data_IF_436756553059
#
_entry.id   IF_436756553059
#
_cell.length_a   1.000
_cell.length_b   1.000
_cell.length_c   1.000
_cell.angle_alpha   90.00
_cell.angle_beta   90.00
_cell.angle_gamma   90.00
#
_symmetry.space_group_name_H-M   'P 1'
#
loop_
_entity.id
_entity.type
_entity.pdbx_description
1 polymer ?
#
# COMPACT_ATOMS: atom_id res chain seq x y z
N UNK A 1 34.62 1.08 -2.46
CA UNK A 1 33.88 3.02 -2.64
C UNK A 1 33.83 3.25 -4.01
N UNK A 2 32.37 3.28 -4.98
CA UNK A 2 32.35 3.67 -6.17
C UNK A 2 30.92 4.89 -6.03
N UNK A 3 31.78 5.79 -6.87
CA UNK A 3 30.68 7.25 -7.06
C UNK A 3 29.83 6.78 -8.51
N UNK A 4 29.04 6.43 -8.59
CA UNK A 4 27.89 6.28 -9.78
C UNK A 4 27.42 7.58 -10.17
N UNK A 5 27.38 8.27 -10.88
CA UNK A 5 26.20 9.37 -12.07
C UNK A 5 25.03 8.41 -12.55
N UNK A 6 23.58 8.72 -11.76
CA UNK A 6 22.78 8.20 -12.34
C UNK A 6 22.01 9.00 -13.60
N UNK A 7 21.64 8.11 -14.67
CA UNK A 7 20.71 8.73 -15.58
C UNK A 7 19.82 10.27 -15.10
N UNK A 8 19.17 9.92 -14.17
CA UNK A 8 18.47 11.05 -13.16
C UNK A 8 18.79 11.53 -12.62
N UNK A 9 20.22 11.77 -12.88
CA UNK A 9 20.99 13.38 -11.90
C UNK A 9 21.45 12.95 -10.37
N UNK A 10 20.97 11.95 -10.00
CA UNK A 10 21.69 11.32 -8.73
C UNK A 10 23.00 10.60 -8.66
N UNK A 11 23.84 11.69 -7.76
CA UNK A 11 25.03 10.93 -7.14
C UNK A 11 25.22 9.86 -6.50
N UNK A 12 25.35 8.65 -6.95
CA UNK A 12 25.15 7.91 -5.56
C UNK A 12 27.16 7.19 -4.97
N UNK A 13 27.31 7.51 -3.83
CA UNK A 13 28.48 7.11 -3.04
C UNK A 13 28.09 6.33 -1.91
N UNK A 14 28.77 5.25 -2.39
CA UNK A 14 28.97 4.19 -1.17
C UNK A 14 29.81 3.89 0.08
N UNK A 15 31.04 5.73 -0.28
CA UNK A 15 31.24 5.52 1.08
C UNK A 15 30.91 5.77 2.30
N UNK A 16 31.62 6.11 3.58
CA UNK A 16 30.94 6.45 4.92
C UNK A 16 30.88 5.90 5.68
N UNK A 17 30.19 5.69 6.38
CA UNK A 17 29.43 4.46 7.43
C UNK A 17 27.96 4.18 6.30
N UNK A 18 27.95 2.51 6.85
CA UNK A 18 26.97 1.93 6.23
C UNK A 18 25.65 1.78 7.79
N UNK A 19 24.77 2.00 7.57
CA UNK A 19 23.66 1.58 8.01
C UNK A 19 22.54 0.59 7.43
N UNK A 20 21.93 -0.39 8.39
CA UNK A 20 21.23 -1.45 8.12
C UNK A 20 19.47 -1.34 9.02
N UNK A 21 18.71 -1.03 7.70
CA UNK A 21 17.44 -1.47 8.61
C UNK A 21 16.87 -2.84 8.25
N UNK A 22 17.23 -3.69 8.53
CA UNK A 22 16.48 -5.02 8.61
C UNK A 22 16.09 -5.95 10.28
N UNK A 23 14.37 -5.91 10.11
CA UNK A 23 13.58 -5.73 9.44
C UNK A 23 13.51 -4.24 9.12
N UNK A 24 12.71 -4.19 8.34
CA UNK A 24 11.18 -2.73 7.94
C UNK A 24 10.35 -3.30 8.56
N UNK A 25 10.11 -3.00 9.17
CA UNK A 25 8.56 -2.80 10.38
C UNK A 25 7.41 -2.17 9.65
N UNK A 26 6.06 -2.67 10.13
CA UNK A 26 5.35 -1.76 9.76
C UNK A 26 4.87 -1.70 8.39
N UNK A 27 5.68 -2.75 7.71
CA UNK A 27 5.33 -2.36 5.86
C UNK A 27 4.73 -4.08 5.97
N UNK A 28 4.15 -4.52 4.61
CA UNK A 28 3.44 -6.44 4.51
C UNK A 28 4.71 -6.50 4.18
N UNK A 29 4.98 -8.02 4.32
CA UNK A 29 6.18 -8.58 4.13
C UNK A 29 7.45 -8.65 4.52
N UNK A 30 8.76 -8.36 3.81
CA UNK A 30 10.03 -8.42 4.47
C UNK A 30 11.04 -7.87 3.43
N UNK A 31 11.37 -6.43 4.12
CA UNK A 31 12.37 -5.63 3.43
C UNK A 31 13.63 -5.34 3.63
N UNK A 32 14.44 -5.28 3.44
CA UNK A 32 15.93 -4.51 4.26
C UNK A 32 16.25 -3.55 3.19
N UNK A 33 16.68 -2.82 4.22
CA UNK A 33 16.72 -0.72 3.42
C UNK A 33 18.73 -1.23 4.51
N UNK A 34 19.35 -0.66 3.27
CA UNK A 34 20.58 -0.01 3.77
C UNK A 34 20.91 1.33 2.72
N UNK A 35 21.91 1.58 3.67
CA UNK A 35 21.97 3.56 3.53
C UNK A 35 23.69 3.50 3.76
N UNK A 36 24.32 4.57 2.95
CA UNK A 36 25.72 4.88 3.40
C UNK A 36 25.05 6.49 4.04
N UNK A 37 25.79 6.72 4.96
CA UNK A 37 26.04 8.39 5.19
C UNK A 37 27.10 9.09 5.29
N UNK A 38 27.37 10.50 4.87
CA UNK A 38 28.37 11.00 4.85
C UNK A 38 28.59 12.01 6.19
N UNK A 39 29.67 12.26 6.63
CA UNK A 39 30.38 13.29 7.61
C UNK A 39 29.35 13.95 8.45
N UNK A 40 28.46 14.66 7.78
CA UNK A 40 27.39 15.45 7.75
C UNK A 40 25.75 14.70 7.94
N UNK A 41 25.88 13.16 8.24
CA UNK A 41 24.82 12.15 8.13
C UNK A 41 23.66 12.54 7.40
N UNK A 42 23.81 12.94 5.90
CA UNK A 42 23.54 12.48 4.51
C UNK A 42 23.33 11.59 3.86
N UNK A 43 22.07 10.90 3.96
CA UNK A 43 22.16 9.50 2.76
C UNK A 43 23.06 9.85 1.21
N UNK A 44 24.14 9.14 1.25
CA UNK A 44 24.48 10.02 -0.34
C UNK A 44 24.10 8.07 -1.22
N UNK A 45 23.92 7.37 -0.05
CA UNK A 45 23.36 6.27 -1.26
C UNK A 45 22.33 5.33 -0.58
N UNK A 46 21.16 4.38 -1.14
CA UNK A 46 20.13 3.81 -0.89
C UNK A 46 20.05 2.38 -1.05
N UNK A 47 19.68 1.38 -0.52
CA UNK A 47 19.57 0.05 -1.06
C UNK A 47 18.43 -0.54 -0.35
N UNK A 48 17.73 -1.18 -2.01
CA UNK A 48 16.39 -1.39 -1.58
C UNK A 48 16.29 -2.72 -2.00
N UNK A 49 15.82 -4.00 -0.63
CA UNK A 49 15.89 -5.45 -0.97
C UNK A 49 14.84 -6.10 -0.08
N UNK A 50 14.61 -6.87 -1.29
CA UNK A 50 13.27 -7.26 -0.86
C UNK A 50 13.77 -8.91 -0.42
N UNK A 51 13.13 -9.20 0.75
CA UNK A 51 13.69 -10.35 1.20
C UNK A 51 13.24 -11.92 1.36
N UNK A 52 11.84 -12.01 0.31
CA UNK A 52 10.98 -12.53 0.73
C UNK A 52 10.67 -12.99 -0.97
N UNK A 53 10.32 -14.28 -1.76
CA UNK A 53 9.96 -14.69 -3.04
C UNK A 53 9.07 -16.27 -2.82
N UNK A 54 8.16 -16.45 -3.39
CA UNK A 54 7.15 -17.53 -3.30
C UNK A 54 6.77 -18.01 -3.93
N UNK A 55 6.98 -17.44 -5.54
CA UNK A 55 7.29 -18.01 -7.00
C UNK A 55 5.15 -18.06 -7.52
N UNK A 56 4.57 -17.74 -7.47
CA UNK A 56 3.23 -17.42 -7.93
C UNK A 56 3.01 -17.13 -9.29
N UNK A 57 3.84 -17.01 -9.98
CA UNK A 57 4.20 -16.89 -11.79
C UNK A 57 4.53 -18.30 -12.37
N UNK A 58 5.22 -19.34 -11.04
CA UNK A 58 5.53 -20.71 -11.36
C UNK A 58 4.55 -21.56 -10.96
N UNK A 59 3.86 -21.31 -10.02
CA UNK A 59 2.98 -22.47 -9.04
C UNK A 59 2.06 -22.37 -10.50
N UNK A 60 1.13 -20.96 -10.88
CA UNK A 60 0.15 -21.09 -11.96
C UNK A 60 0.42 -21.79 -13.47
N UNK A 61 1.50 -22.36 -13.99
CA UNK A 61 1.83 -22.81 -14.53
C UNK A 61 1.03 -23.88 -14.97
N UNK A 62 0.42 -24.36 -15.90
CA UNK A 62 -0.64 -25.40 -15.89
C UNK A 62 -2.07 -25.49 -14.98
N UNK A 63 -2.34 -24.57 -14.53
CA UNK A 63 -3.31 -24.61 -13.72
C UNK A 63 -4.50 -23.81 -14.65
N UNK A 64 -6.00 -24.06 -14.12
CA UNK A 64 -6.76 -24.09 -14.89
C UNK A 64 -7.40 -22.18 -14.90
N UNK A 65 -7.25 -21.61 -16.21
CA UNK A 65 -7.19 -20.22 -16.09
C UNK A 65 -8.33 -19.22 -14.88
N UNK A 66 -9.74 -20.41 -15.09
CA UNK A 66 -10.65 -20.09 -13.85
C UNK A 66 -10.52 -20.33 -12.70
N UNK A 67 -9.48 -21.33 -11.99
CA UNK A 67 -8.56 -21.01 -11.02
C UNK A 67 -7.63 -19.74 -10.61
N UNK A 68 -7.53 -19.11 -11.62
CA UNK A 68 -5.80 -17.98 -11.17
C UNK A 68 -5.87 -17.08 -10.58
N UNK A 69 -7.12 -16.55 -10.27
CA UNK A 69 -8.15 -15.39 -9.20
C UNK A 69 -7.12 -16.08 -7.45
N UNK A 70 -8.13 -16.97 -7.83
CA UNK A 70 -8.09 -17.83 -6.11
C UNK A 70 -6.42 -18.12 -5.71
N UNK A 71 -5.33 -18.42 -6.64
CA UNK A 71 -3.99 -18.46 -6.26
C UNK A 71 -3.49 -17.17 -6.43
N UNK A 72 -3.04 -16.30 -7.23
CA UNK A 72 -2.79 -14.85 -7.06
C UNK A 72 -3.34 -13.62 -6.11
N UNK A 73 -4.56 -14.00 -5.61
CA UNK A 73 -5.15 -13.95 -4.43
C UNK A 73 -4.44 -13.51 -3.26
N UNK A 74 -3.59 -15.13 -3.14
CA UNK A 74 -2.97 -15.05 -1.96
C UNK A 74 -1.26 -14.59 -2.55
N UNK A 75 -1.48 -13.51 -3.28
CA UNK A 75 -0.50 -12.86 -2.89
C UNK A 75 -0.10 -11.62 -2.40
N UNK A 76 -1.12 -11.32 -2.07
CA UNK A 76 -0.89 -10.23 -0.68
C UNK A 76 -2.85 -10.41 0.27
N UNK A 77 -2.41 -10.30 1.25
CA UNK A 77 -3.32 -10.55 2.75
C UNK A 77 -3.83 -8.64 2.79
N UNK A 78 -3.07 -7.75 2.16
CA UNK A 78 -3.55 -6.42 2.86
C UNK A 78 -3.82 -5.93 1.63
N UNK A 79 -3.64 -5.83 0.36
CA UNK A 79 -4.26 -5.08 -1.05
C UNK A 79 -5.09 -6.42 -1.52
N UNK A 80 -5.88 -6.70 -0.56
CA UNK A 80 -6.70 -8.64 -0.67
C UNK A 80 -7.71 -7.93 -2.06
N UNK A 81 -7.88 -9.13 -2.91
CA UNK A 81 -8.70 -8.49 -3.90
C UNK A 81 -8.04 -8.38 -4.90
N UNK A 82 -7.28 -7.06 -4.94
CA UNK A 82 -6.88 -6.69 -6.82
C UNK A 82 -6.23 -7.18 -7.19
N UNK A 83 -5.44 -8.52 -6.77
CA UNK A 83 -4.69 -9.28 -7.27
C UNK A 83 -6.24 -10.33 -8.12
N UNK A 84 -6.82 -10.76 -7.25
CA UNK A 84 -7.84 -11.67 -8.11
C UNK A 84 -8.72 -10.86 -9.22
N UNK A 85 -9.47 -9.29 -9.01
CA UNK A 85 -9.80 -8.68 -9.96
C UNK A 85 -8.94 -8.35 -11.07
N UNK A 86 -7.23 -8.49 -10.85
CA UNK A 86 -6.79 -8.19 -12.22
C UNK A 86 -6.83 -9.27 -12.83
N UNK A 87 -6.60 -10.64 -11.93
CA UNK A 87 -6.64 -11.98 -12.80
C UNK A 87 -8.00 -12.43 -13.30
N UNK A 88 -9.19 -12.09 -13.18
CA UNK A 88 -10.40 -12.29 -14.00
C UNK A 88 -10.29 -11.29 -15.37
N UNK A 89 -9.96 -10.10 -14.76
CA UNK A 89 -10.37 -9.41 -15.90
C UNK A 89 -9.10 -9.79 -17.12
N UNK A 90 -7.66 -10.42 -16.42
CA UNK A 90 -6.69 -10.67 -17.82
C UNK A 90 -7.17 -11.69 -17.93
N UNK A 91 -7.72 -13.29 -17.73
CA UNK A 91 -8.51 -14.60 -18.46
C UNK A 91 -9.63 -13.75 -19.16
N UNK A 92 -10.10 -12.75 -18.73
CA UNK A 92 -11.81 -12.16 -19.56
C UNK A 92 -11.21 -11.80 -20.57
N UNK A 93 -9.97 -10.81 -20.86
CA UNK A 93 -9.44 -10.29 -21.64
C UNK A 93 -8.88 -11.40 -22.76
N UNK A 94 -8.13 -12.51 -22.59
CA UNK A 94 -7.46 -13.52 -23.18
C UNK A 94 -8.87 -14.49 -23.72
N UNK A 95 -10.19 -14.69 -23.28
CA UNK A 95 -11.10 -15.36 -23.77
C UNK A 95 -12.14 -14.16 -24.67
N UNK A 96 -12.14 -13.00 -24.46
CA UNK A 96 -13.01 -11.95 -25.28
C UNK A 96 -14.12 -12.21 -24.65
N UNK A 97 -14.56 -12.58 -23.17
CA UNK A 97 -15.56 -12.52 -22.46
C UNK A 97 -16.09 -11.10 -22.14
N UNK A 98 -16.85 -10.96 -22.41
CA UNK A 98 -17.76 -9.61 -21.37
C UNK A 98 -18.68 -9.93 -20.35
N UNK A 99 -18.72 -9.68 -19.13
CA UNK A 99 -18.99 -9.29 -18.04
C UNK A 99 -20.30 -8.19 -18.17
N UNK A 100 -21.57 -8.85 -17.18
CA UNK A 100 -22.46 -7.86 -16.86
C UNK A 100 -22.40 -6.35 -16.18
N UNK A 101 -23.08 -5.52 -16.60
CA UNK A 101 -22.76 -4.15 -15.78
C UNK A 101 -22.91 -4.50 -14.37
N UNK A 102 -23.57 -5.31 -13.62
CA UNK A 102 -23.74 -5.22 -12.46
C UNK A 102 -22.47 -6.21 -11.68
N UNK A 103 -21.94 -7.09 -12.59
CA UNK A 103 -20.66 -7.54 -12.28
C UNK A 103 -19.52 -6.34 -12.37
N UNK A 104 -19.68 -5.69 -13.18
CA UNK A 104 -18.45 -4.59 -13.31
C UNK A 104 -18.98 -3.69 -12.27
N UNK A 105 -19.81 -2.85 -11.41
CA UNK A 105 -20.02 -2.39 -10.56
C UNK A 105 -19.98 -2.99 -9.14
N UNK A 106 -20.59 -4.39 -8.96
CA UNK A 106 -19.70 -5.12 -7.48
C UNK A 106 -18.04 -5.32 -7.66
N UNK A 107 -17.69 -5.36 -8.64
CA UNK A 107 -16.12 -5.42 -8.92
C UNK A 107 -15.66 -3.95 -8.24
N UNK A 108 -15.97 -3.33 -8.87
CA UNK A 108 -15.76 -1.73 -8.57
C UNK A 108 -16.22 -1.16 -6.88
N UNK A 109 -17.18 -1.67 -6.50
CA UNK A 109 -17.24 -1.62 -5.28
C UNK A 109 -16.20 -2.26 -4.23
N UNK A 110 -16.18 -3.25 -4.72
CA UNK A 110 -14.76 -3.97 -4.02
C UNK A 110 -13.59 -4.02 -4.02
N UNK A 111 -13.29 -3.07 -5.21
CA UNK A 111 -12.20 -1.95 -5.33
C UNK A 111 -11.82 -1.38 -4.64
N UNK A 112 -13.23 -0.23 -4.57
CA UNK A 112 -12.84 1.26 -3.97
C UNK A 112 -12.91 0.87 -2.27
N UNK A 113 -13.72 -0.70 -1.98
CA UNK A 113 -13.73 -0.35 -0.79
C UNK A 113 -12.25 -0.93 -0.06
N UNK A 114 -11.74 -1.69 -1.01
CA UNK A 114 -10.08 -2.19 -0.38
C UNK A 114 -9.49 -0.65 -0.76
N UNK A 115 -9.56 0.32 -1.66
CA UNK A 115 -8.57 1.25 -1.47
C UNK A 115 -8.76 1.87 -0.49
N UNK A 116 -10.17 2.10 -0.09
CA UNK A 116 -10.31 3.21 1.11
C UNK A 116 -9.79 2.41 2.24
N UNK A 117 -10.84 0.84 2.70
CA UNK A 117 -9.95 0.25 3.71
C UNK A 117 -8.29 0.71 4.15
N UNK A 118 -7.34 0.17 3.07
CA UNK A 118 -6.08 0.00 3.01
C UNK A 118 -5.35 1.31 3.23
N UNK A 119 -6.12 2.28 2.63
CA UNK A 119 -5.62 3.71 2.53
C UNK A 119 -5.62 3.99 4.23
N UNK A 120 -6.86 4.06 4.93
CA UNK A 120 -7.27 4.21 6.36
C UNK A 120 -6.18 3.32 7.10
N UNK A 121 -6.11 1.71 7.34
CA UNK A 121 -5.17 1.00 7.51
C UNK A 121 -3.81 1.58 7.65
N UNK A 122 -3.24 1.86 6.44
CA UNK A 122 -2.01 2.22 6.00
C UNK A 122 -1.46 3.76 6.93
N UNK A 123 -2.46 4.70 6.94
CA UNK A 123 -2.35 6.02 7.56
C UNK A 123 -1.83 5.83 9.10
N UNK A 124 -2.94 4.87 9.64
CA UNK A 124 -2.92 5.25 11.22
C UNK A 124 -1.97 3.76 11.66
N UNK A 125 -2.53 2.63 11.44
CA UNK A 125 -1.40 1.67 11.86
C UNK A 125 0.44 1.09 10.79
N UNK A 126 0.00 1.58 9.81
CA UNK A 126 1.61 1.19 9.30
C UNK A 126 2.48 2.90 9.71
N UNK A 127 2.13 4.11 9.19
CA UNK A 127 2.58 5.14 9.35
C UNK A 127 2.35 6.16 10.27
N UNK A 128 1.57 5.90 11.10
CA UNK A 128 1.07 7.33 12.15
C UNK A 128 2.25 7.58 12.94
N UNK A 129 2.71 5.80 13.37
CA UNK A 129 4.05 6.25 14.51
C UNK A 129 5.02 6.88 13.84
N UNK A 130 5.24 6.96 12.94
CA UNK A 130 6.56 8.37 12.41
C UNK A 130 6.22 9.75 12.84
N UNK A 131 5.04 9.52 12.98
CA UNK A 131 5.25 11.36 13.08
C UNK A 131 4.32 11.40 14.26
N UNK A 132 3.53 10.28 15.20
CA UNK A 132 2.89 10.76 16.38
C UNK A 132 3.62 10.04 17.54
N UNK A 133 3.73 10.62 18.75
CA UNK A 133 4.37 9.93 19.41
C UNK A 133 3.52 9.32 20.85
N UNK A 134 2.99 8.35 21.03
CA UNK A 134 2.35 7.71 21.99
C UNK A 134 3.06 8.63 23.48
N UNK A 135 3.92 8.42 23.78
CA UNK A 135 4.76 8.71 24.82
C UNK A 135 4.25 10.23 25.14
N UNK A 136 4.49 10.71 24.33
CA UNK A 136 4.30 12.37 24.84
C UNK A 136 3.26 12.91 24.69
N UNK A 137 1.78 11.74 24.25
CA UNK A 137 0.66 11.93 24.48
C UNK A 137 0.27 11.77 25.89
N UNK A 138 0.82 11.26 26.84
CA UNK A 138 1.03 10.90 28.02
C UNK A 138 0.79 12.84 28.81
N UNK A 139 1.39 13.72 28.55
CA UNK A 139 1.70 14.99 28.64
C UNK A 139 0.67 15.60 28.45
N UNK A 140 -0.20 15.65 27.83
CA UNK A 140 -1.56 16.26 27.22
C UNK A 140 -2.31 16.90 27.93
N UNK A 141 -2.55 18.30 27.76
CA UNK A 141 -4.37 18.32 28.57
C UNK A 141 -5.25 18.15 28.00
N UNK A 142 -6.29 17.11 28.37
CA UNK A 142 -7.61 16.69 27.93
C UNK A 142 -8.23 17.55 27.22
N UNK A 143 -8.85 18.51 27.53
CA UNK A 143 -9.26 19.90 27.94
C UNK A 143 -8.82 20.71 26.51
N UNK A 144 -7.84 21.28 26.02
CA UNK A 144 -6.88 21.55 25.30
C UNK A 144 -6.74 20.42 23.83
N UNK A 145 -6.69 19.41 24.19
CA UNK A 145 -6.77 17.87 22.78
C UNK A 145 -8.74 18.26 22.88
N UNK A 146 -9.50 18.24 23.08
CA UNK A 146 -10.87 18.56 22.72
C UNK A 146 -11.07 19.60 22.31
N UNK A 147 -10.28 20.69 22.50
CA UNK A 147 -10.53 22.29 21.70
C UNK A 147 -10.07 21.86 20.71
N UNK A 148 -9.06 21.58 20.38
CA UNK A 148 -8.34 20.56 19.10
C UNK A 148 -9.39 20.41 18.29
N UNK A 149 -9.60 18.80 18.60
CA UNK A 149 -10.16 18.39 18.07
C UNK A 149 -11.77 19.25 17.30
N UNK A 150 -12.10 19.68 18.27
CA UNK A 150 -13.78 20.43 17.72
C UNK A 150 -12.85 21.74 16.69
N UNK A 151 -11.71 22.11 16.59
CA UNK A 151 -11.15 23.29 16.21
C UNK A 151 -11.00 22.66 14.56
N UNK A 152 -10.51 21.42 14.61
CA UNK A 152 -9.76 20.51 13.12
C UNK A 152 -10.98 19.43 12.61
N UNK A 153 -12.05 18.90 13.11
CA UNK A 153 -12.86 18.34 12.95
C UNK A 153 -14.15 18.54 14.26
N UNK A 154 -14.86 19.56 13.33
CA UNK A 154 -15.77 20.03 14.31
C UNK A 154 -17.08 19.15 14.31
N UNK A 155 -17.31 17.88 13.26
CA UNK A 155 -18.49 16.93 13.24
C UNK A 155 -18.23 15.95 13.75
N UNK A 156 -16.77 15.69 14.18
CA UNK A 156 -16.91 14.50 15.04
C UNK A 156 -17.47 14.52 15.86
N UNK A 157 -18.11 13.05 16.42
CA UNK A 157 -18.77 13.29 17.69
C UNK A 157 -17.94 12.91 18.98
N UNK A 158 -17.12 11.92 18.74
CA UNK A 158 -16.49 11.98 19.93
C UNK A 158 -15.10 13.20 20.05
N UNK A 159 -15.57 14.11 20.72
CA UNK A 159 -14.65 15.24 20.81
C UNK A 159 -14.41 15.55 22.39
N UNK A 160 -15.26 15.36 23.42
CA UNK A 160 -15.29 15.81 24.89
C UNK A 160 -13.75 15.41 26.15
N UNK A 161 -13.42 16.30 26.71
CA UNK A 161 -12.47 16.05 27.31
C UNK A 161 -12.43 15.12 28.29
N UNK A 162 -13.67 14.88 28.59
CA UNK A 162 -13.65 13.00 29.14
C UNK A 162 -13.03 12.14 28.48
N UNK A 163 -13.22 12.53 27.48
CA UNK A 163 -13.35 11.38 26.38
C UNK A 163 -11.18 11.10 26.08
N UNK A 164 -10.68 11.89 26.15
CA UNK A 164 -9.70 12.22 25.44
C UNK A 164 -8.98 11.76 27.04
N UNK A 165 -9.66 11.87 28.05
CA UNK A 165 -8.81 11.61 29.36
C UNK A 165 -8.70 10.61 29.85
N UNK A 166 -9.92 9.55 29.42
CA UNK A 166 -10.19 8.40 29.47
C UNK A 166 -9.47 7.72 28.66
N UNK A 167 -8.98 7.94 27.02
CA UNK A 167 -8.02 7.28 26.10
C UNK A 167 -6.84 7.62 26.73
N UNK A 168 -6.16 9.01 27.42
CA UNK A 168 -4.91 9.06 28.10
C UNK A 168 -4.48 8.31 29.38
N UNK A 169 -5.46 8.20 29.81
CA UNK A 169 -5.36 7.45 31.37
C UNK A 169 -5.67 5.70 30.98
N UNK A 170 -5.86 5.08 30.11
CA UNK A 170 -5.81 3.51 29.50
C UNK A 170 -4.20 3.48 28.85
N UNK A 171 -3.44 4.44 28.05
CA UNK A 171 -2.11 4.52 27.55
C UNK A 171 -1.23 4.92 28.64
N UNK A 172 -1.47 5.17 29.69
CA UNK A 172 -0.87 5.52 30.42
C UNK A 172 -0.67 3.95 31.56
N UNK A 173 -2.10 4.00 31.70
CA UNK A 173 -2.21 1.97 32.34
C UNK A 173 -1.11 1.36 31.57
N UNK A 174 -1.29 1.61 30.42
CA UNK A 174 -0.89 0.27 29.30
C UNK A 174 1.05 0.81 29.15
N UNK A 175 1.41 2.33 29.19
CA UNK A 175 3.19 2.16 30.03
C UNK A 175 3.23 2.18 30.67
N UNK A 176 2.59 2.42 32.02
CA UNK A 176 3.43 2.23 33.51
C UNK A 176 3.17 0.12 34.14
N UNK A 177 2.60 -0.20 33.44
CA UNK A 177 2.70 -1.25 32.84
C UNK A 177 3.62 -1.85 32.66
N UNK A 178 5.15 -1.50 32.08
CA UNK A 178 6.11 -2.08 31.82
C UNK A 178 6.18 -3.05 30.14
N UNK A 179 4.76 -3.41 29.80
CA UNK A 179 4.87 -4.04 28.86
C UNK A 179 4.27 -3.33 27.81
N UNK A 180 5.36 -2.69 26.96
CA UNK A 180 4.72 -1.57 25.99
C UNK A 180 4.48 -2.00 24.52
N UNK A 181 4.55 -3.23 24.33
CA UNK A 181 3.83 -4.01 23.44
C UNK A 181 4.33 -3.56 22.19
N UNK A 182 3.38 -3.17 21.18
CA UNK A 182 4.03 -2.60 19.79
C UNK A 182 5.25 -0.76 20.58
N UNK A 183 4.76 -0.79 21.05
CA UNK A 183 5.42 0.62 21.51
C UNK A 183 6.58 0.40 22.21
N UNK A 184 7.08 -0.27 22.43
CA UNK A 184 8.56 -0.86 22.80
C UNK A 184 9.68 -0.85 22.01
N UNK A 185 10.34 0.17 22.43
CA UNK A 185 11.80 0.53 21.81
C UNK A 185 11.53 1.37 20.90
N UNK A 186 10.64 2.02 21.06
CA UNK A 186 9.97 3.06 19.77
C UNK A 186 10.55 4.34 19.70
N UNK A 187 11.01 4.98 18.80
CA UNK A 187 12.25 6.30 18.98
C UNK A 187 11.27 7.30 19.67
N UNK A 188 10.90 7.24 20.72
CA UNK A 188 10.17 8.45 21.05
C UNK A 188 10.14 9.63 21.88
N UNK A 189 11.71 9.80 21.83
CA UNK A 189 12.41 10.61 22.30
C UNK A 189 13.50 11.41 21.08
N UNK A 190 12.92 11.22 19.52
CA UNK A 190 13.63 11.46 18.44
C UNK A 190 13.14 13.04 18.27
N UNK A 191 14.20 13.78 17.96
CA UNK A 191 13.53 15.58 17.70
C UNK A 191 12.94 15.91 16.33
N UNK A 192 13.03 14.42 15.72
CA UNK A 192 11.78 15.03 14.37
C UNK A 192 10.32 14.60 15.24
N UNK A 193 10.40 14.39 16.29
CA UNK A 193 8.83 14.15 16.61
C UNK A 193 8.62 15.90 16.76
N UNK A 194 7.26 16.61 16.04
CA UNK A 194 7.26 17.57 16.59
C UNK A 194 6.13 18.30 16.25
N UNK A 195 4.98 17.38 17.13
CA UNK A 195 3.57 17.54 17.40
C UNK A 195 3.60 17.94 18.80
N UNK A 196 2.31 18.79 18.87
CA UNK A 196 2.54 18.87 20.75
C UNK A 196 1.80 18.10 21.23
N UNK A 197 1.87 17.93 22.63
CA UNK A 197 1.41 16.61 23.53
C UNK A 197 -0.43 16.71 22.96
N UNK A 198 -1.23 17.56 23.04
CA UNK A 198 -2.00 17.60 22.39
C UNK A 198 -3.13 16.99 21.33
N UNK A 199 -1.83 17.56 20.23
CA UNK A 199 -2.19 16.56 18.85
C UNK A 199 -1.45 15.25 18.74
N UNK A 200 -0.55 14.58 19.85
CA UNK A 200 -0.44 12.82 20.13
C UNK A 200 -1.40 12.59 20.47
N UNK A 201 -1.99 13.45 21.51
CA UNK A 201 -3.29 12.66 22.02
C UNK A 201 -4.07 12.49 21.33
N UNK A 202 -5.16 13.69 20.25
CA UNK A 202 -5.91 13.29 19.57
C UNK A 202 -5.32 12.27 18.21
N UNK A 203 -4.61 12.17 17.72
CA UNK A 203 -4.23 11.24 16.79
C UNK A 203 -3.67 9.57 17.12
N UNK A 204 -3.40 9.40 18.62
CA UNK A 204 -3.43 8.61 19.42
C UNK A 204 -5.02 7.91 19.29
N UNK A 205 -5.55 8.86 19.78
CA UNK A 205 -7.02 8.41 20.11
C UNK A 205 -7.73 8.12 18.89
N UNK A 206 -7.03 8.58 17.45
CA UNK A 206 -7.89 8.34 16.28
C UNK A 206 -7.52 6.81 15.53
N UNK A 207 -6.00 6.67 16.11
CA UNK A 207 -5.81 5.42 15.72
C UNK A 207 -6.40 4.49 16.68
N UNK A 208 -6.78 4.12 17.93
CA UNK A 208 -7.41 3.38 18.39
C UNK A 208 -8.77 3.26 17.66
N UNK A 209 -9.41 4.53 17.46
CA UNK A 209 -10.61 4.73 16.63
C UNK A 209 -11.04 3.75 15.11
N UNK A 210 -9.64 4.24 14.04
CA UNK A 210 -9.54 3.64 13.12
C UNK A 210 -9.25 1.79 13.49
N UNK A 211 -8.79 1.25 14.36
CA UNK A 211 -8.37 -0.25 14.44
C UNK A 211 -9.58 -0.85 14.50
N UNK A 212 -10.53 0.05 15.48
CA UNK A 212 -12.04 -0.17 15.85
C UNK A 212 -12.99 -0.60 14.46
N UNK A 213 -12.96 0.97 13.82
CA UNK A 213 -13.37 0.67 12.74
C UNK A 213 -13.50 0.44 11.31
N UNK A 214 -11.83 0.40 11.07
CA UNK A 214 -11.54 -0.59 9.75
C UNK A 214 -12.12 -1.87 9.59
N UNK A 215 -12.53 -2.81 10.10
CA UNK A 215 -13.47 -3.90 10.34
C UNK A 215 -15.09 -3.84 9.59
N UNK A 216 -14.85 -2.57 9.59
CA UNK A 216 -16.99 -2.49 9.33
C UNK A 216 -16.86 -2.28 7.72
N UNK A 217 -16.02 -1.65 7.24
CA UNK A 217 -15.55 -1.43 5.66
C UNK A 217 -15.06 -2.94 5.23
N UNK A 218 -14.28 -3.66 5.91
CA UNK A 218 -14.43 -4.53 5.44
C UNK A 218 -15.43 -5.56 4.82
N UNK A 219 -16.75 -5.78 5.96
CA UNK A 219 -18.07 -6.28 5.21
C UNK A 219 -19.01 -6.22 3.75
N UNK A 220 -18.08 -5.10 3.22
CA UNK A 220 -18.42 -4.82 2.04
C UNK A 220 -17.97 -5.72 1.14
N UNK A 221 -17.06 -6.37 1.33
CA UNK A 221 -16.67 -7.39 0.70
C UNK A 221 -16.45 -8.67 1.13
N UNK A 222 -16.95 -8.79 2.20
CA UNK A 222 -17.60 -9.80 3.04
C UNK A 222 -19.09 -10.28 2.54
N UNK A 223 -20.08 -9.20 2.22
CA UNK A 223 -21.32 -9.52 1.36
C UNK A 223 -21.37 -10.06 -0.09
N UNK A 224 -20.39 -9.85 -0.72
CA UNK A 224 -20.59 -9.19 -2.21
C UNK A 224 -19.58 -10.40 -2.81
N UNK A 225 -18.54 -11.20 -1.79
CA UNK A 225 -17.10 -12.06 -1.82
C UNK A 225 -17.35 -13.08 -0.82
N UNK A 226 -18.19 -13.25 -0.10
CA UNK A 226 -17.97 -13.85 1.12
C UNK A 226 -17.22 -14.37 2.33
N UNK A 227 -16.25 -13.18 2.23
CA UNK A 227 -15.67 -13.49 3.35
C UNK A 227 -14.44 -12.12 3.21
N UNK A 228 -13.58 -11.57 3.99
CA UNK A 228 -12.70 -10.77 3.73
C UNK A 228 -11.44 -10.99 5.09
N UNK A 229 -10.03 -11.45 5.04
CA UNK A 229 -8.99 -11.13 3.74
C UNK A 229 -9.81 -12.34 2.75
N UNK A 230 -9.24 -11.97 1.18
CA UNK A 230 -9.44 -12.99 0.13
C UNK A 230 -10.54 -13.13 -0.03
N UNK A 231 -11.95 -12.33 -0.27
CA UNK A 231 -12.87 -12.50 -1.26
C UNK A 231 -12.82 -13.30 -2.68
N UNK A 232 -13.90 -13.84 -2.52
CA UNK A 232 -14.18 -14.96 -3.48
C UNK A 232 -14.60 -13.63 -5.09
N UNK A 233 -14.37 -14.68 -6.33
CA UNK A 233 -14.28 -13.76 -7.65
C UNK A 233 -15.03 -15.03 -8.59
N UNK A 234 -15.07 -14.60 -9.78
CA UNK A 234 -15.27 -15.69 -10.54
C UNK A 234 -14.65 -14.98 -11.86
N UNK A 235 -14.65 -16.10 -13.02
CA UNK A 235 -14.18 -14.97 -14.00
C UNK A 235 -15.53 -15.26 -14.92
N UNK A 236 -15.84 -14.14 -15.38
CA UNK A 236 -17.27 -13.75 -16.14
C UNK A 236 -18.38 -13.01 -15.49
N UNK A 237 -18.15 -12.82 -14.49
CA UNK A 237 -18.69 -12.18 -13.41
C UNK A 237 -18.47 -11.91 -11.81
N UNK A 238 -19.44 -12.12 -11.23
CA UNK A 238 -19.46 -12.04 -9.64
C UNK A 238 -20.04 -13.58 -9.39
N UNK A 239 -19.47 -13.90 -7.94
CA UNK A 239 -20.12 -14.84 -7.64
C UNK A 239 -21.59 -14.87 -6.92
N UNK A 240 -21.69 -13.81 -6.59
CA UNK A 240 -23.37 -13.25 -5.78
C UNK A 240 -24.25 -12.79 -6.85
N UNK A 241 -25.36 -14.01 -7.39
CA UNK A 241 -26.42 -13.68 -7.54
C UNK A 241 -27.39 -12.83 -6.98
N UNK A 242 -28.32 -11.94 -7.65
CA UNK A 242 -29.10 -11.09 -6.78
C UNK A 242 -30.10 -11.36 -7.00
N UNK A 243 -31.32 -11.30 -6.12
CA UNK A 243 -33.15 -11.64 -6.36
C UNK A 243 -33.10 -10.68 -5.01
N UNK A 244 -33.94 -9.63 -5.17
CA UNK A 244 -35.27 -8.96 -4.79
C UNK A 244 -36.05 -9.15 -4.52
N UNK A 245 -37.12 -9.84 -4.76
CA UNK A 245 -38.34 -9.51 -4.66
C UNK A 245 -38.71 -11.51 -5.25
N UNK A 246 -37.81 -12.22 -5.17
CA UNK A 246 -38.63 -13.39 -6.22
C UNK A 246 -38.20 -14.42 -4.88
N UNK A 247 -39.07 -16.05 -5.08
CA UNK A 247 -39.32 -16.72 -3.80
C UNK A 247 -37.61 -17.10 -3.80
N UNK A 248 -37.10 -17.42 -2.71
CA UNK A 248 -35.33 -17.56 -2.73
C UNK A 248 -34.56 -16.46 -2.38
N UNK A 249 -35.26 -15.30 -2.19
CA UNK A 249 -33.90 -14.25 -2.61
C UNK A 249 -33.18 -13.90 -0.96
N UNK A 250 -33.60 -15.12 0.35
CA UNK A 250 -32.83 -15.17 1.31
C UNK A 250 -31.36 -16.14 1.17
N UNK A 251 -31.20 -16.64 -0.35
CA UNK A 251 -30.00 -17.48 -0.40
C UNK A 251 -29.03 -16.41 -1.65
N UNK A 252 -29.53 -15.19 -1.79
CA UNK A 252 -29.01 -14.69 -2.70
C UNK A 252 -28.88 -13.00 -2.26
N UNK A 253 -27.81 -12.12 -2.80
CA UNK A 253 -27.73 -10.65 -2.81
C UNK A 253 -29.07 -10.00 -3.11
N UNK A 254 -30.23 -9.59 -2.11
CA UNK A 254 -31.36 -8.63 -1.18
C UNK A 254 -31.07 -7.43 -0.94
N UNK A 255 -32.26 -7.02 -0.75
CA UNK A 255 -32.61 -5.66 -0.47
C UNK A 255 -31.85 -5.31 1.13
N UNK A 256 -32.02 -6.49 2.19
CA UNK A 256 -31.60 -6.52 3.38
C UNK A 256 -29.44 -5.99 2.84
N UNK A 257 -29.08 -7.27 2.37
CA UNK A 257 -27.65 -7.06 2.06
C UNK A 257 -27.18 -5.70 1.35
N UNK A 258 -27.75 -4.91 0.23
CA UNK A 258 -27.41 -3.73 -0.31
C UNK A 258 -28.06 -2.48 1.01
N UNK A 259 -28.98 -2.96 1.25
CA UNK A 259 -28.96 -1.72 2.50
C UNK A 259 -27.59 -1.73 3.71
N UNK A 260 -27.14 -3.04 4.18
CA UNK A 260 -25.96 -3.07 4.54
C UNK A 260 -24.72 -2.19 4.28
N UNK A 261 -24.82 -2.48 2.79
CA UNK A 261 -23.58 -2.50 2.15
C UNK A 261 -23.96 -0.91 2.27
N UNK A 262 -25.04 0.13 1.72
CA UNK A 262 -24.87 1.30 1.64
C UNK A 262 -24.64 1.79 3.24
N UNK A 263 -25.30 1.56 4.31
CA UNK A 263 -24.66 1.80 5.91
C UNK A 263 -23.21 2.07 6.08
N UNK A 264 -22.95 0.55 5.50
CA UNK A 264 -21.38 0.57 5.76
C UNK A 264 -20.61 1.92 4.74
N UNK A 265 -21.11 2.16 3.64
CA UNK A 265 -20.18 3.12 3.31
C UNK A 265 -20.57 4.53 3.73
N UNK A 266 -22.20 4.70 3.99
CA UNK A 266 -22.26 5.87 4.95
C UNK A 266 -21.37 6.19 6.04
N UNK A 267 -21.18 5.06 7.41
CA UNK A 267 -20.18 5.25 8.13
C UNK A 267 -18.88 5.60 7.18
N UNK A 268 -18.39 4.79 6.56
CA UNK A 268 -17.02 4.96 6.17
C UNK A 268 -17.11 6.37 5.69
N UNK A 269 -18.02 6.82 4.70
CA UNK A 269 -17.67 8.55 4.43
C UNK A 269 -17.52 9.32 5.77
N UNK A 270 -18.18 9.55 6.97
CA UNK A 270 -18.29 9.78 8.02
C UNK A 270 -16.85 9.93 8.46
N UNK A 271 -16.44 8.52 8.27
CA UNK A 271 -14.89 8.62 9.12
C UNK A 271 -14.10 9.13 8.38
N UNK A 272 -14.16 8.95 7.22
CA UNK A 272 -12.85 9.48 6.56
C UNK A 272 -12.96 11.12 6.50
N UNK A 273 -14.24 11.33 6.39
CA UNK A 273 -14.19 13.31 6.20
C UNK A 273 -13.67 13.46 7.73
N UNK A 274 -14.45 13.12 8.80
CA UNK A 274 -14.32 13.55 10.14
C UNK A 274 -13.04 13.13 11.06
N UNK A 275 -12.68 11.89 10.76
CA UNK A 275 -11.12 12.03 11.18
C UNK A 275 -9.87 11.83 10.48
N UNK A 276 -9.75 10.79 9.38
CA UNK A 276 -8.97 10.35 8.59
C UNK A 276 -8.19 12.21 7.57
N UNK A 277 -9.30 12.34 7.21
CA UNK A 277 -9.06 13.82 6.07
C UNK A 277 -8.09 14.75 7.04
N UNK A 278 -9.05 15.21 8.17
CA UNK A 278 -8.29 16.23 9.04
C UNK A 278 -7.34 15.72 9.85
N UNK A 279 -7.09 14.71 9.82
CA UNK A 279 -5.72 13.79 11.01
C UNK A 279 -4.68 14.77 9.76
N UNK A 280 -4.52 14.33 8.35
CA UNK A 280 -3.88 14.41 7.80
C UNK A 280 -3.51 15.93 7.64
N UNK A 281 -4.68 16.37 7.19
CA UNK A 281 -4.20 17.71 6.90
C UNK A 281 -3.34 18.45 8.40
N UNK A 282 -4.04 18.41 9.56
CA UNK A 282 -3.43 18.93 10.88
C UNK A 282 -2.00 18.46 11.21
N UNK A 283 -1.48 16.90 10.61
CA UNK A 283 -0.22 16.39 10.84
C UNK A 283 0.67 17.33 9.64
N UNK A 284 -0.24 17.44 8.81
CA UNK A 284 0.94 18.20 8.11
C UNK A 284 1.32 19.55 8.16
N UNK A 285 0.62 20.05 8.83
CA UNK A 285 0.51 21.48 9.19
C UNK A 285 1.81 21.47 10.14
N UNK A 286 2.27 20.39 11.27
CA UNK A 286 3.21 20.54 11.85
C UNK A 286 4.51 20.53 11.11
N UNK A 287 4.35 19.55 10.20
CA UNK A 287 5.37 18.52 9.42
C UNK A 287 5.77 19.58 7.72
N UNK A 288 5.18 20.94 7.79
CA UNK A 288 5.53 21.93 6.34
C UNK A 288 6.86 21.91 6.00
N UNK A 289 7.46 21.51 6.65
CA UNK A 289 9.30 21.99 6.50
C UNK A 289 9.99 19.90 6.02
N UNK A 290 8.80 18.97 5.65
CA UNK A 290 9.34 17.97 5.58
C UNK A 290 9.73 17.87 4.83
N UNK A 291 10.84 17.90 3.43
CA UNK A 291 11.12 18.06 1.92
C UNK A 291 11.98 17.05 1.88
N UNK A 292 11.92 15.55 2.34
CA UNK A 292 12.68 14.74 2.43
C UNK A 292 12.08 13.45 1.52
N UNK A 293 12.66 12.34 0.72
CA UNK A 293 11.99 11.72 -0.04
C UNK A 293 11.19 12.39 -1.22
N UNK A 294 11.75 13.13 -2.14
CA UNK A 294 11.00 13.67 -3.32
C UNK A 294 10.98 12.44 -4.60
N UNK A 295 11.93 12.47 -4.42
CA UNK A 295 12.75 10.97 -5.45
C UNK A 295 12.24 11.09 -6.62
N UNK A 296 11.57 10.36 -7.24
CA UNK A 296 11.40 10.17 -8.89
C UNK A 296 9.86 11.03 -9.06
N UNK A 297 8.99 11.20 -7.78
CA UNK A 297 7.71 12.24 -8.11
C UNK A 297 7.62 13.05 -8.61
N UNK A 298 9.02 13.90 -8.36
CA UNK A 298 9.01 15.23 -9.28
C UNK A 298 9.48 15.11 -10.75
N UNK A 299 10.05 13.32 -11.32
CA UNK A 299 10.53 13.31 -12.52
C UNK A 299 9.50 12.26 -13.20
N UNK A 300 9.65 10.78 -12.89
CA UNK A 300 8.76 10.00 -13.34
C UNK A 300 7.49 9.42 -12.64
N UNK A 301 6.25 9.71 -13.20
CA UNK A 301 5.21 9.02 -12.45
C UNK A 301 4.11 8.09 -13.39
N UNK A 302 3.56 6.95 -13.22
CA UNK A 302 2.64 6.06 -13.97
C UNK A 302 1.78 5.75 -13.13
N UNK A 303 0.54 5.42 -14.30
CA UNK A 303 -0.89 5.27 -13.58
C UNK A 303 -1.22 4.20 -14.74
N UNK A 304 -1.79 3.23 -14.92
CA UNK A 304 -2.66 2.24 -15.41
C UNK A 304 -4.09 2.78 -15.68
N UNK A 305 -4.38 3.50 -14.36
CA UNK A 305 -6.21 4.04 -14.52
C UNK A 305 -6.78 2.77 -13.95
N UNK A 306 -7.75 2.77 -13.40
CA UNK A 306 -8.96 1.89 -12.75
C UNK A 306 -10.39 1.97 -12.75
N UNK A 307 -11.12 1.59 -12.33
CA UNK A 307 -12.95 1.74 -12.01
C UNK A 307 -13.57 1.93 -13.02
N UNK A 308 -13.84 1.76 -14.27
CA UNK A 308 -14.48 1.37 -15.20
C UNK A 308 -15.30 1.92 -14.96
N UNK A 309 -16.35 2.98 -15.58
CA UNK A 309 -17.72 3.50 -15.35
C UNK A 309 -19.02 2.44 -16.24
N UNK A 310 -18.33 2.32 -17.54
CA UNK A 310 -19.13 0.76 -18.16
C UNK A 310 -18.87 -0.20 -18.08
N UNK A 311 -19.03 -1.36 -18.23
CA UNK A 311 -18.54 -2.29 -18.08
C UNK A 311 -17.82 -2.82 -19.60
N UNK A 312 -16.73 -3.34 -19.28
CA UNK A 312 -15.69 -3.78 -20.39
C UNK A 312 -15.32 -3.04 -21.70
N UNK A 313 -15.60 -1.66 -21.02
CA UNK A 313 -14.45 -0.43 -21.51
C UNK A 313 -13.28 -0.44 -20.31
N UNK A 314 -12.29 -0.34 -21.18
CA UNK A 314 -11.06 -0.23 -20.34
C UNK A 314 -10.38 1.28 -20.96
N UNK A 315 -11.04 1.43 -21.66
CA UNK A 315 -10.21 3.33 -22.51
C UNK A 315 -9.99 4.21 -21.41
N UNK A 316 -9.22 5.11 -21.30
CA UNK A 316 -8.94 6.02 -20.73
C UNK A 316 -10.26 6.80 -20.50
N UNK A 317 -11.26 7.21 -21.50
CA UNK A 317 -12.43 8.16 -20.78
C UNK A 317 -13.50 7.77 -20.68
N UNK A 318 -13.62 6.02 -19.83
CA UNK A 318 -14.38 5.09 -19.28
C UNK A 318 -13.61 5.12 -18.09
N UNK A 319 -12.42 5.01 -17.40
CA UNK A 319 -11.77 4.98 -16.09
C UNK A 319 -12.33 6.50 -15.01
N UNK A 320 -12.66 6.16 -14.29
CA UNK A 320 -12.59 6.73 -12.87
C UNK A 320 -11.15 7.28 -12.52
N UNK A 321 -10.50 6.54 -12.64
CA UNK A 321 -9.12 6.99 -11.91
C UNK A 321 -8.44 6.74 -13.44
N UNK A 322 -7.72 8.31 -13.62
CA UNK A 322 -6.85 8.13 -14.81
C UNK A 322 -5.93 7.19 -15.23
N UNK A 323 -5.40 6.62 -16.07
CA UNK A 323 -4.44 6.43 -17.13
C UNK A 323 -3.21 7.11 -17.52
N UNK A 324 -2.25 7.39 -17.43
CA UNK A 324 -0.88 8.27 -18.12
C UNK A 324 0.43 7.68 -17.70
N UNK A 325 1.54 8.06 -18.31
CA UNK A 325 2.58 8.43 -17.61
C UNK A 325 3.40 9.91 -18.05
N UNK A 326 3.88 9.69 -16.67
CA UNK A 326 5.29 11.58 -17.06
C UNK A 326 6.32 11.05 -17.15
N UNK A 327 7.40 11.87 -17.64
CA UNK A 327 8.61 11.68 -17.58
C UNK A 327 9.05 12.92 -18.24
N UNK A 328 10.37 12.87 -16.55
CA UNK A 328 11.30 13.89 -16.83
C UNK A 328 11.23 15.38 -16.32
N UNK A 329 9.60 15.42 -15.33
CA UNK A 329 8.79 16.34 -14.83
C UNK A 329 8.06 17.19 -15.60
N UNK A 330 7.98 16.53 -16.76
CA UNK A 330 7.32 17.22 -17.89
C UNK A 330 6.03 17.33 -17.74
N UNK A 331 5.06 18.06 -16.75
CA UNK A 331 3.46 17.79 -16.31
C UNK A 331 2.82 18.66 -17.83
N UNK A 332 3.28 18.97 -18.91
CA UNK A 332 2.36 19.52 -20.35
C UNK A 332 2.36 17.91 -21.03
N UNK A 333 2.87 17.39 -20.52
CA UNK A 333 3.17 16.36 -21.71
C UNK A 333 2.39 14.84 -21.18
N UNK A 334 1.09 14.10 -21.16
CA UNK A 334 1.35 12.85 -20.51
C UNK A 334 0.95 11.93 -21.25
N UNK A 335 1.66 10.95 -21.17
CA UNK A 335 2.06 9.31 -22.49
C UNK A 335 1.18 8.57 -22.18
N UNK A 336 0.06 8.49 -23.14
CA UNK A 336 -0.34 6.72 -23.22
C UNK A 336 0.20 5.85 -22.74
N UNK A 337 -0.25 4.80 -21.87
CA UNK A 337 0.12 3.59 -21.67
C UNK A 337 -0.62 2.53 -22.16
N UNK A 338 0.25 1.92 -22.91
CA UNK A 338 -0.21 0.62 -23.49
C UNK A 338 0.12 -0.55 -22.84
N UNK A 339 -0.43 -1.19 -22.25
CA UNK A 339 0.52 -2.50 -21.54
C UNK A 339 0.84 -3.38 -22.29
N UNK A 340 0.33 -3.74 -23.85
CA UNK A 340 -0.06 -4.51 -24.81
C UNK A 340 1.76 -4.23 -25.87
N UNK A 341 1.82 -3.17 -25.62
CA UNK A 341 3.32 -2.46 -26.22
C UNK A 341 4.63 -3.23 -26.15
N UNK A 342 5.38 -3.88 -26.16
CA UNK A 342 6.51 -4.60 -25.79
C UNK A 342 7.46 -3.50 -25.26
N UNK A 343 7.55 -2.58 -25.76
CA UNK A 343 8.66 -1.55 -25.52
C UNK A 343 8.40 -0.50 -24.76
N UNK A 344 6.92 -0.11 -24.20
CA UNK A 344 6.69 -0.03 -22.21
C UNK A 344 7.16 -0.58 -21.57
N UNK A 345 6.33 -1.61 -21.05
CA UNK A 345 6.76 -2.39 -19.89
C UNK A 345 7.73 -3.27 -19.96
N UNK A 346 8.75 -3.07 -19.39
CA UNK A 346 9.61 -4.24 -19.47
C UNK A 346 9.96 -4.48 -17.92
N UNK A 347 10.90 -5.50 -17.99
CA UNK A 347 11.35 -5.88 -16.52
C UNK A 347 12.75 -6.30 -16.73
N UNK A 348 13.57 -6.00 -15.52
CA UNK A 348 14.94 -6.09 -16.00
C UNK A 348 15.79 -6.91 -14.32
N UNK A 349 16.35 -8.08 -14.63
CA UNK A 349 16.93 -9.37 -13.58
C UNK A 349 18.54 -8.56 -13.28
N UNK A 350 19.54 -7.84 -14.09
CA UNK A 350 20.64 -7.78 -13.89
C UNK A 350 21.15 -7.58 -12.19
N UNK A 351 20.50 -7.32 -11.39
CA UNK A 351 20.77 -6.61 -9.99
C UNK A 351 20.00 -7.32 -8.99
N UNK A 352 18.71 -8.60 -9.99
CA UNK A 352 17.75 -9.27 -8.91
C UNK A 352 18.55 -10.81 -9.04
N UNK A 353 18.19 -11.25 -8.05
CA UNK A 353 18.01 -12.80 -7.94
C UNK A 353 17.14 -14.08 -8.63
N UNK A 354 17.07 -13.51 -10.14
CA UNK A 354 16.67 -13.99 -10.97
C UNK A 354 17.48 -14.49 -12.26
N UNK A 355 17.35 -15.40 -13.11
CA UNK A 355 18.43 -15.40 -14.40
C UNK A 355 17.72 -15.38 -15.63
N UNK A 356 17.78 -14.42 -16.57
CA UNK A 356 17.30 -14.72 -17.81
C UNK A 356 18.68 -14.86 -18.96
N UNK A 357 18.28 -15.26 -20.22
CA UNK A 357 19.11 -16.06 -20.92
C UNK A 357 19.98 -14.62 -21.43
N UNK A 358 21.50 -15.11 -22.29
CA UNK A 358 22.49 -14.28 -22.60
C UNK A 358 22.29 -13.28 -23.34
N UNK A 359 22.36 -12.03 -23.39
CA UNK A 359 22.15 -10.90 -24.00
C UNK A 359 20.98 -10.22 -24.07
N UNK A 360 20.14 -11.15 -23.23
CA UNK A 360 18.48 -10.44 -23.02
C UNK A 360 18.82 -9.30 -21.71
N UNK A 361 18.25 -8.32 -21.68
CA UNK A 361 18.25 -7.09 -20.57
C UNK A 361 17.11 -6.96 -20.00
N UNK A 362 15.94 -6.33 -20.71
CA UNK A 362 14.73 -6.39 -20.71
C UNK A 362 13.79 -7.40 -21.10
N UNK A 363 12.28 -7.96 -20.27
CA UNK A 363 11.29 -8.44 -21.16
C UNK A 363 10.19 -8.01 -20.97
N UNK A 364 9.20 -7.86 -22.05
CA UNK A 364 8.03 -7.53 -21.44
C UNK A 364 7.28 -8.66 -20.79
N UNK A 365 6.56 -8.24 -19.80
CA UNK A 365 5.45 -9.28 -19.16
C UNK A 365 5.10 -10.61 -19.77
N UNK A 366 4.77 -10.60 -20.91
CA UNK A 366 4.59 -11.83 -21.94
C UNK A 366 5.53 -12.77 -22.40
N UNK A 367 6.63 -11.95 -22.27
CA UNK A 367 8.12 -12.97 -22.93
C UNK A 367 9.16 -13.58 -21.55
N UNK A 368 8.05 -12.52 -20.26
CA UNK A 368 8.62 -12.57 -18.90
C UNK A 368 8.88 -13.81 -18.11
N UNK A 369 10.19 -13.98 -17.91
CA UNK A 369 11.28 -15.24 -16.95
C UNK A 369 10.99 -14.95 -15.96
N UNK A 370 10.76 -16.46 -14.83
CA UNK A 370 11.03 -16.23 -13.51
C UNK A 370 11.64 -17.64 -13.32
N UNK A 371 12.94 -17.51 -12.93
CA UNK A 371 13.90 -18.31 -12.30
C UNK A 371 14.82 -17.77 -11.58
N UNK A 372 14.34 -18.23 -10.78
CA UNK A 372 15.15 -17.97 -9.03
C UNK A 372 16.97 -18.49 -9.09
N UNK A 373 17.60 -17.39 -9.15
CA UNK A 373 19.14 -17.39 -9.14
C UNK A 373 19.50 -16.61 -7.89
N UNK A 374 19.34 -17.23 -6.91
CA UNK A 374 20.04 -16.43 -5.48
C UNK A 374 21.58 -16.88 -5.46
N UNK A 375 22.37 -15.50 -5.73
CA UNK A 375 23.76 -15.24 -4.80
C UNK A 375 24.02 -14.32 -4.34
N UNK A 376 24.59 -14.25 -2.85
CA UNK A 376 25.21 -13.78 -2.08
C UNK A 376 26.43 -13.70 -1.65
N UNK A 377 27.42 -14.61 -2.48
CA UNK A 377 28.53 -14.91 -2.66
C UNK A 377 29.48 -13.44 -2.34
N UNK A 378 29.11 -12.39 -2.75
CA UNK A 378 29.62 -10.59 -2.72
C UNK A 378 28.91 -9.76 -1.69
N UNK A 379 28.21 -10.27 -1.07
CA UNK A 379 27.63 -9.81 0.55
C UNK A 379 28.87 -10.17 1.39
N UNK A 380 28.79 -9.08 2.49
CA UNK A 380 29.64 -8.85 2.77
C UNK A 380 29.02 -9.68 4.31
N UNK A 381 29.64 -10.75 5.18
CA UNK A 381 29.24 -11.46 5.82
C UNK A 381 29.34 -12.93 5.26
N UNK A 382 27.95 -13.90 5.59
CA UNK A 382 27.89 -15.26 5.32
C UNK A 382 26.76 -15.34 4.61
N UNK A 383 26.37 -16.11 4.11
CA UNK A 383 25.01 -16.58 2.73
C UNK A 383 23.79 -16.68 4.19
N UNK A 384 23.98 -17.13 5.78
CA UNK A 384 22.80 -17.21 6.69
C UNK A 384 22.94 -15.94 7.52
N UNK A 385 23.98 -14.97 7.33
CA UNK A 385 24.01 -13.45 8.19
C UNK A 385 24.91 -12.85 6.99
N UNK A 386 23.99 -11.98 6.80
CA UNK A 386 24.17 -10.93 5.55
C UNK A 386 24.55 -9.74 6.41
N UNK A 387 25.45 -9.40 6.43
CA UNK A 387 26.29 -8.43 6.96
C UNK A 387 25.64 -6.49 6.13
N UNK A 388 26.29 -6.87 5.18
CA UNK A 388 25.89 -5.49 4.24
C UNK A 388 25.71 -6.36 2.69
N UNK A 389 24.83 -6.17 2.05
CA UNK A 389 24.55 -6.42 0.14
C UNK A 389 25.28 -5.71 -0.27
N UNK A 390 25.82 -6.59 -1.30
CA UNK A 390 26.64 -5.80 -2.67
C UNK A 390 25.71 -5.16 -3.87
N UNK A 391 25.50 -4.21 -3.62
CA UNK A 391 24.82 -3.32 -4.85
C UNK A 391 25.06 -3.56 -5.73
N UNK A 392 26.50 -3.53 -6.10
CA UNK A 392 27.38 -3.96 -7.91
C UNK A 392 26.92 -5.30 -8.10
N UNK A 393 26.32 -6.20 -7.52
CA UNK A 393 25.52 -7.60 -7.70
C UNK A 393 24.32 -7.54 -7.41
N UNK A 394 23.20 -8.87 -7.75
CA UNK A 394 22.19 -8.74 -7.21
C UNK A 394 21.68 -9.02 -6.03
N UNK A 395 21.33 -7.93 -5.13
CA UNK A 395 21.05 -7.82 -4.13
C UNK A 395 19.04 -7.90 -3.57
N UNK A 396 18.31 -8.59 -4.28
CA UNK A 396 17.16 -8.30 -4.35
C UNK A 396 15.91 -8.94 -5.13
N UNK A 397 14.86 -9.85 -3.97
CA UNK A 397 13.98 -10.49 -4.91
C UNK A 397 12.90 -9.84 -5.65
N UNK A 398 12.98 -8.75 -5.66
CA UNK A 398 12.07 -7.74 -6.61
C UNK A 398 12.95 -7.71 -7.76
N UNK A 399 12.06 -8.39 -8.99
CA UNK A 399 12.40 -7.64 -10.69
C UNK A 399 12.76 -6.01 -10.66
N UNK A 400 13.54 -5.30 -11.77
CA UNK A 400 13.18 -4.00 -11.64
C UNK A 400 12.66 -3.64 -13.26
N UNK A 401 10.88 -3.09 -12.87
CA UNK A 401 10.00 -3.00 -13.95
C UNK A 401 10.41 -1.34 -14.29
N UNK A 402 10.06 -1.10 -15.31
CA UNK A 402 10.66 0.10 -16.31
C UNK A 402 9.84 0.17 -17.63
N UNK A 403 9.40 1.71 -17.75
CA UNK A 403 8.36 2.36 -18.98
C UNK A 403 9.62 2.86 -19.80
N UNK A 404 9.57 2.75 -20.94
CA UNK A 404 10.04 2.43 -22.18
C UNK A 404 11.45 3.19 -21.22
N UNK A 405 12.44 2.50 -20.35
CA UNK A 405 13.32 2.50 -19.57
C UNK A 405 13.73 3.52 -18.59
N UNK A 406 12.55 4.28 -18.97
CA UNK A 406 11.87 5.21 -17.28
C UNK A 406 12.03 4.35 -16.48
#
# INVERSE_FOLDING_TARGET
MSIIQTPNGFTLDNSGTRHVVDPVTRIEGHMRAEVNIDENNIITNAVSSGTIWRGLEVILKGRDPRDAWAFVQRICGVCTGTHALTSVRSVEDALGINIPENANSIRNIMQLSLQIHDHLVHFYHLHALDWVNPVNALKADPKATSALQQQVSPHHPNSSPGYFRDVQNRLKKFVESGQLGPFKNGYWTNPAYLLPAEADLMAVTHYLEALDFQKEIMKTRTIFGGKDTHPNWTVGGVPCPINMDGTGAVGALNMVNLNQVHEIIKQTKTFIDNVYIPDIMAIGQFYKGWLYGGGISGQNVLAYGDIPIKANDYSAGNLMMPRGAIINGNLNEIHEVDHRDPEQIQEFVPHSWYKYPKGVKGLHPWDGITEPDFDVSTAKGTSQNIEELDESASYSWIKAPRWRGH
#
